data_IF_804547484381
#
_entry.id   IF_804547484381
#
_cell.length_a   1.000
_cell.length_b   1.000
_cell.length_c   1.000
_cell.angle_alpha   90.00
_cell.angle_beta   90.00
_cell.angle_gamma   90.00
#
_symmetry.space_group_name_H-M   'P 1'
#
loop_
_entity.id
_entity.type
_entity.pdbx_description
1 polymer ?
#
# COMPACT_ATOMS: atom_id res chain seq x y z
N UNK A 1 -15.94 -0.82 -1.83
CA UNK A 1 -15.75 -0.89 -3.27
C UNK A 1 -15.42 0.34 -3.82
N UNK A 2 -14.08 0.25 -4.57
CA UNK A 2 -13.82 1.76 -5.28
C UNK A 2 -14.89 1.68 -6.19
N UNK A 3 -15.15 3.41 -6.50
CA UNK A 3 -15.92 3.38 -7.78
C UNK A 3 -15.54 4.38 -8.61
N UNK A 4 -14.71 3.16 -9.58
CA UNK A 4 -13.95 3.32 -11.34
C UNK A 4 -14.26 3.93 -12.04
N UNK A 5 -15.77 4.55 -11.57
CA UNK A 5 -16.28 5.43 -12.37
C UNK A 5 -15.93 7.09 -12.47
N UNK A 6 -14.93 7.42 -11.25
CA UNK A 6 -14.38 8.56 -11.14
C UNK A 6 -13.30 8.46 -10.96
N UNK A 7 -13.12 9.45 -11.90
CA UNK A 7 -11.57 10.33 -12.29
C UNK A 7 -11.54 11.81 -12.00
N UNK A 8 -10.26 11.80 -11.36
CA UNK A 8 -9.86 13.08 -10.42
C UNK A 8 -8.82 13.53 -11.42
N UNK A 9 -9.21 14.90 -11.87
CA UNK A 9 -8.46 16.00 -12.70
C UNK A 9 -7.23 16.40 -11.69
N UNK A 10 -6.11 16.95 -12.12
CA UNK A 10 -4.97 17.56 -11.77
C UNK A 10 -5.55 18.77 -10.93
N UNK A 11 -6.11 19.60 -11.84
CA UNK A 11 -7.10 21.33 -10.96
C UNK A 11 -7.54 20.68 -10.34
N UNK A 12 -8.25 19.73 -9.64
CA UNK A 12 -9.34 19.73 -8.57
C UNK A 12 -8.43 19.14 -7.07
N UNK A 13 -6.80 19.13 -7.88
CA UNK A 13 -6.27 18.62 -6.55
C UNK A 13 -5.58 19.31 -6.39
N UNK A 14 -5.09 19.36 -4.33
CA UNK A 14 -4.78 20.73 -4.32
C UNK A 14 -3.31 20.00 -2.97
N UNK A 15 -2.14 20.85 -2.41
CA UNK A 15 -1.21 20.34 -1.90
C UNK A 15 -2.09 20.45 -0.49
N UNK A 16 -1.78 19.17 0.52
CA UNK A 16 -2.34 19.07 1.63
C UNK A 16 -3.70 18.31 1.65
N UNK A 17 -4.32 17.86 0.50
CA UNK A 17 -5.30 17.39 0.63
C UNK A 17 -4.94 15.90 0.63
N UNK A 18 -6.25 15.15 1.59
CA UNK A 18 -6.20 13.57 2.28
C UNK A 18 -6.45 12.63 0.67
N UNK A 19 -5.88 11.83 0.73
CA UNK A 19 -6.27 10.67 0.08
C UNK A 19 -7.72 9.54 0.46
N UNK A 20 -8.18 8.91 -0.12
CA UNK A 20 -9.14 8.08 0.72
C UNK A 20 -7.88 7.07 0.97
N UNK A 21 -8.63 6.66 2.59
CA UNK A 21 -8.06 5.35 2.92
C UNK A 21 -8.70 4.32 2.84
N UNK A 22 -8.08 2.91 2.33
CA UNK A 22 -8.01 2.22 2.08
C UNK A 22 -7.44 0.73 3.04
N UNK A 23 -8.80 -0.20 3.60
CA UNK A 23 -7.66 -1.50 4.27
C UNK A 23 -7.85 -2.36 3.70
N UNK A 24 -7.12 -2.89 4.41
CA UNK A 24 -6.41 -4.25 4.20
C UNK A 24 -6.31 -5.06 5.04
N UNK A 25 -7.35 -6.16 5.38
CA UNK A 25 -7.16 -7.39 6.43
C UNK A 25 -5.97 -8.33 5.84
N UNK A 26 -4.97 -8.37 6.57
CA UNK A 26 -4.02 -9.27 6.68
C UNK A 26 -4.52 -11.18 7.04
N UNK A 27 -5.33 -11.61 5.85
CA UNK A 27 -5.78 -13.24 6.68
C UNK A 27 -4.88 -14.19 5.71
N UNK A 28 -4.81 -15.23 6.56
CA UNK A 28 -4.20 -16.53 6.26
C UNK A 28 -4.16 -16.43 4.88
N UNK A 29 -5.53 -16.89 4.55
CA UNK A 29 -5.55 -17.14 2.75
C UNK A 29 -5.01 -16.26 2.30
N UNK A 30 -5.08 -14.85 2.34
CA UNK A 30 -4.45 -13.76 1.25
C UNK A 30 -2.99 -13.98 1.50
N UNK A 31 -2.36 -14.08 2.67
CA UNK A 31 -0.60 -14.30 2.65
C UNK A 31 -0.14 -15.74 1.92
N UNK A 32 -1.00 -16.52 2.15
CA UNK A 32 -0.29 -17.70 1.10
C UNK A 32 -0.70 -17.75 0.09
N UNK A 33 -2.01 -16.90 -0.88
CA UNK A 33 -2.43 -16.27 -2.19
C UNK A 33 -1.38 -15.53 -2.55
N UNK A 34 -1.06 -14.47 -1.74
CA UNK A 34 -0.08 -13.64 -2.37
C UNK A 34 1.17 -14.08 -2.43
N UNK A 35 2.10 -15.11 -1.30
CA UNK A 35 2.82 -15.47 -1.25
C UNK A 35 3.20 -16.67 -3.11
N UNK A 36 2.43 -17.55 -2.88
CA UNK A 36 2.22 -18.19 -4.13
C UNK A 36 2.13 -17.42 -5.45
N UNK A 37 1.35 -16.01 -5.45
CA UNK A 37 1.20 -15.39 -6.81
C UNK A 37 3.09 -14.67 -7.13
N UNK A 38 3.45 -14.27 -5.78
CA UNK A 38 4.59 -13.44 -6.51
C UNK A 38 5.87 -14.40 -6.34
N UNK A 39 5.49 -15.73 -6.46
CA UNK A 39 6.55 -16.54 -6.08
C UNK A 39 7.76 -16.37 -5.16
N UNK A 40 7.20 -15.68 -4.31
CA UNK A 40 7.69 -15.56 -2.72
C UNK A 40 7.51 -16.84 -1.55
N UNK A 41 7.98 -17.86 -2.15
CA UNK A 41 7.96 -19.38 -1.39
C UNK A 41 8.42 -19.57 0.28
N UNK A 42 9.43 -18.52 0.42
CA UNK A 42 9.74 -18.41 2.10
C UNK A 42 8.31 -18.12 3.01
N UNK A 43 8.92 -19.54 3.69
CA UNK A 43 7.48 -20.08 4.81
C UNK A 43 7.47 -18.76 5.53
N UNK A 44 8.26 -17.78 6.04
CA UNK A 44 7.91 -16.52 7.08
C UNK A 44 6.30 -16.13 6.76
N UNK A 45 5.85 -16.10 5.57
CA UNK A 45 4.90 -15.25 4.89
C UNK A 45 3.33 -16.28 5.24
N UNK A 46 3.61 -17.46 5.48
CA UNK A 46 2.49 -18.49 5.74
C UNK A 46 2.85 -19.77 6.67
N UNK A 47 4.09 -19.83 7.71
CA UNK A 47 4.12 -20.67 8.53
C UNK A 47 4.35 -19.50 10.01
N UNK A 48 3.90 -19.42 11.04
CA UNK A 48 3.80 -18.74 11.93
C UNK A 48 5.42 -19.33 12.77
N UNK A 49 5.75 -20.47 13.02
CA UNK A 49 6.51 -20.81 13.92
C UNK A 49 8.01 -20.50 13.42
N UNK A 50 7.63 -20.82 11.54
CA UNK A 50 9.32 -20.34 11.06
C UNK A 50 9.31 -19.09 11.38
N UNK A 51 8.32 -17.85 11.07
CA UNK A 51 8.24 -16.28 11.05
C UNK A 51 8.83 -15.95 12.54
N UNK A 52 8.18 -16.93 13.58
CA UNK A 52 8.76 -16.96 14.73
C UNK A 52 10.40 -17.02 15.04
N UNK A 53 11.02 -17.96 14.26
CA UNK A 53 12.08 -18.65 14.27
C UNK A 53 13.15 -17.74 14.06
N UNK A 54 12.90 -16.48 13.04
CA UNK A 54 13.52 -15.59 12.47
C UNK A 54 13.14 -14.28 12.77
N UNK A 55 12.55 -14.03 14.33
CA UNK A 55 12.17 -12.63 14.64
C UNK A 55 11.05 -11.78 14.75
N UNK A 56 10.15 -12.43 13.80
CA UNK A 56 8.98 -12.10 13.39
C UNK A 56 7.52 -12.62 14.77
N UNK A 57 6.74 -11.67 15.27
CA UNK A 57 6.00 -11.87 16.24
C UNK A 57 5.10 -13.35 15.41
N UNK A 58 4.59 -13.04 14.26
CA UNK A 58 3.81 -13.81 13.51
C UNK A 58 3.83 -13.91 12.09
N UNK A 59 3.38 -14.68 10.97
CA UNK A 59 3.30 -14.61 9.51
C UNK A 59 2.57 -13.76 9.04
N UNK A 60 3.72 -12.91 8.27
CA UNK A 60 3.10 -11.37 7.71
C UNK A 60 3.55 -11.44 6.09
N UNK A 61 2.74 -10.14 6.09
CA UNK A 61 2.61 -9.81 4.42
C UNK A 61 4.34 -9.93 4.01
N UNK A 62 4.55 -10.34 2.69
CA UNK A 62 6.02 -9.71 1.82
C UNK A 62 5.94 -8.03 1.60
N UNK A 63 6.90 -7.95 0.76
CA UNK A 63 7.10 -6.20 0.84
C UNK A 63 6.04 -6.17 -1.07
N UNK A 64 6.04 -7.45 -1.48
CA UNK A 64 5.65 -6.89 -2.67
C UNK A 64 4.23 -6.53 -2.98
N UNK A 65 3.70 -7.78 -1.69
CA UNK A 65 2.05 -7.56 -1.85
C UNK A 65 2.02 -6.06 -0.61
N UNK A 66 2.76 -5.21 -0.03
CA UNK A 66 2.41 -4.05 0.58
C UNK A 66 2.59 -2.93 -0.43
N UNK A 67 3.17 -2.93 -1.46
CA UNK A 67 3.44 -2.47 -2.62
C UNK A 67 2.16 -2.40 -3.28
N UNK A 68 1.63 -3.41 -3.57
CA UNK A 68 0.12 -3.89 -4.29
C UNK A 68 -0.64 -3.06 -3.35
N UNK A 69 -0.66 -2.82 -1.86
CA UNK A 69 -1.65 -2.13 -1.31
C UNK A 69 -1.66 -0.54 -1.72
N UNK A 70 -0.55 0.04 -1.45
CA UNK A 70 0.34 1.20 -1.57
C UNK A 70 -0.11 1.84 -3.08
N UNK A 71 0.46 1.26 -4.34
CA UNK A 71 -0.55 1.16 -5.45
C UNK A 71 -1.76 0.91 -5.59
N UNK A 72 -2.66 0.22 -5.27
CA UNK A 72 -4.08 0.01 -4.68
C UNK A 72 -4.63 1.64 -4.22
N UNK A 73 -4.06 2.15 -3.44
CA UNK A 73 -4.69 2.80 -2.73
C UNK A 73 -4.48 4.60 -3.58
N UNK A 74 -3.17 4.64 -3.88
CA UNK A 74 -3.16 5.46 -4.97
C UNK A 74 -3.82 5.54 -6.23
N UNK A 75 -4.47 4.24 -6.84
CA UNK A 75 -5.23 3.81 -7.88
C UNK A 75 -6.55 4.50 -7.73
N UNK A 76 -6.85 3.94 -6.63
CA UNK A 76 -8.29 4.73 -5.93
C UNK A 76 -8.86 6.14 -5.93
N UNK A 77 -7.57 6.92 -5.38
CA UNK A 77 -7.47 8.54 -5.43
C UNK A 77 -7.22 8.72 -7.00
N UNK A 78 -6.39 8.39 -7.85
CA UNK A 78 -5.98 9.21 -9.18
C UNK A 78 -7.34 8.44 -10.01
N UNK A 79 -7.93 7.56 -9.60
CA UNK A 79 -8.43 6.74 -11.18
C UNK A 79 -7.66 5.93 -12.00
N UNK A 80 -8.22 5.66 -13.23
CA UNK A 80 -7.68 4.78 -14.18
C UNK A 80 -6.90 5.54 -15.08
N UNK A 81 -7.10 6.58 -15.69
CA UNK A 81 -6.74 7.86 -16.31
C UNK A 81 -5.06 8.15 -15.76
N UNK A 82 -4.97 8.45 -14.76
CA UNK A 82 -3.89 8.43 -14.11
C UNK A 82 -2.56 7.64 -14.13
N UNK A 83 -1.43 8.21 -13.77
CA UNK A 83 -0.02 6.84 -14.75
C UNK A 83 0.58 7.25 -13.47
N UNK A 84 0.93 6.15 -12.72
CA UNK A 84 2.50 6.03 -11.38
C UNK A 84 3.51 6.03 -12.42
N UNK A 85 3.96 7.23 -12.31
CA UNK A 85 5.54 7.08 -12.96
C UNK A 85 6.32 6.51 -12.41
N UNK A 86 6.30 6.98 -10.82
CA UNK A 86 7.27 6.14 -9.51
C UNK A 86 6.56 5.90 -8.01
N UNK A 87 6.98 5.10 -7.91
CA UNK A 87 6.52 4.23 -6.35
C UNK A 87 7.83 3.88 -5.46
N UNK A 88 7.80 4.70 -4.47
CA UNK A 88 9.00 4.71 -3.74
C UNK A 88 9.92 5.67 -3.24
N UNK A 89 10.92 5.92 -2.58
CA UNK A 89 11.42 4.74 -2.30
C UNK A 89 10.17 4.55 -0.92
N UNK A 90 10.56 3.47 -0.30
CA UNK A 90 9.36 2.99 1.01
C UNK A 90 10.51 2.54 2.00
N UNK A 91 9.75 2.26 3.77
CA UNK A 91 10.67 2.06 4.43
C UNK A 91 9.19 0.89 5.33
N UNK A 92 9.74 -0.11 5.89
CA UNK A 92 9.01 -1.03 6.52
C UNK A 92 9.21 -0.50 8.32
N UNK A 93 8.72 -0.69 8.93
CA UNK A 93 8.82 0.18 10.33
C UNK A 93 8.63 -0.99 11.14
N UNK A 94 7.44 -1.77 11.04
CA UNK A 94 7.07 -3.17 11.81
C UNK A 94 6.34 -3.97 10.90
N UNK A 95 6.21 -5.20 11.54
CA UNK A 95 5.37 -6.74 10.85
C UNK A 95 4.00 -5.90 10.52
N UNK A 96 3.38 -5.94 9.38
CA UNK A 96 2.03 -6.62 8.89
C UNK A 96 2.02 -8.27 9.16
N UNK A 97 1.38 -8.33 9.77
CA UNK A 97 1.44 -9.96 11.10
C UNK A 97 -0.60 -10.19 10.56
N UNK A 98 -0.48 -11.60 10.33
CA UNK A 98 -1.82 -12.13 10.66
C UNK A 98 -2.53 -11.45 11.19
N UNK A 99 -4.25 -11.20 10.94
CA UNK A 99 -5.22 -10.97 11.77
C UNK A 99 -5.07 -9.31 12.08
N UNK A 100 -4.16 -8.71 11.53
CA UNK A 100 -4.12 -6.93 11.56
C UNK A 100 -4.94 -6.80 10.44
N UNK A 101 -5.64 -5.69 10.38
CA UNK A 101 -6.07 -4.49 9.22
C UNK A 101 -5.63 -3.30 9.22
N UNK A 102 -4.52 -3.52 8.27
CA UNK A 102 -3.80 -2.11 7.74
C UNK A 102 -4.29 -1.18 7.00
N UNK A 103 -4.56 -0.10 7.33
CA UNK A 103 -4.76 0.74 6.96
C UNK A 103 -3.87 1.83 6.30
N UNK A 104 -4.21 2.28 4.95
CA UNK A 104 -3.13 2.69 3.84
C UNK A 104 -4.03 3.91 3.81
N UNK A 105 -3.05 5.11 3.75
CA UNK A 105 -3.37 6.81 3.88
C UNK A 105 -2.67 7.08 3.08
N UNK A 106 -2.84 8.39 2.81
CA UNK A 106 -1.91 9.25 2.26
C UNK A 106 -2.23 10.87 1.80
N UNK A 107 -1.27 12.14 1.34
CA UNK A 107 -1.45 13.12 1.51
C UNK A 107 -0.97 13.48 0.03
N UNK A 108 -1.60 14.55 -0.56
CA UNK A 108 -0.80 15.28 -1.89
C UNK A 108 0.29 16.15 -1.05
N UNK A 109 1.28 16.03 -1.44
CA UNK A 109 2.55 17.30 -0.73
C UNK A 109 3.38 17.84 -2.06
N UNK A 110 3.15 17.50 -3.13
CA UNK A 110 3.31 18.31 -4.14
C UNK A 110 2.71 18.49 -5.41
N UNK A 111 2.74 19.40 -6.20
CA UNK A 111 2.11 19.50 -7.33
C UNK A 111 2.77 20.50 -8.25
N UNK A 112 3.00 20.38 -9.62
CA UNK A 112 3.84 20.64 -10.33
C UNK A 112 3.27 20.54 -11.66
N UNK A 113 3.93 21.22 -12.71
CA UNK A 113 3.89 20.90 -14.29
C UNK A 113 5.78 20.93 -15.31
N UNK A 114 5.41 19.95 -15.75
CA UNK A 114 6.93 19.79 -16.40
C UNK A 114 6.89 18.87 -17.48
N UNK A 115 7.74 19.38 -18.20
CA UNK A 115 7.33 19.43 -19.34
C UNK A 115 6.32 18.92 -20.47
N UNK A 116 5.03 20.10 -20.16
CA UNK A 116 3.80 19.33 -20.93
C UNK A 116 2.78 18.48 -19.96
N UNK A 117 3.37 18.10 -19.38
CA UNK A 117 2.75 16.84 -17.87
C UNK A 117 2.11 17.45 -16.82
N UNK A 118 1.29 17.06 -16.11
CA UNK A 118 0.86 17.71 -14.92
C UNK A 118 1.27 16.17 -13.94
N UNK A 119 1.45 16.79 -12.74
CA UNK A 119 2.11 16.14 -11.78
C UNK A 119 1.63 16.36 -10.71
N UNK A 120 1.62 15.09 -9.43
CA UNK A 120 1.26 15.12 -8.03
C UNK A 120 2.31 13.95 -7.69
N UNK A 121 2.46 14.29 -6.35
CA UNK A 121 3.47 13.62 -5.26
C UNK A 121 2.54 13.37 -4.09
N UNK A 122 2.72 12.31 -3.98
CA UNK A 122 2.15 11.22 -2.57
C UNK A 122 2.68 10.87 -2.00
N UNK A 123 3.24 11.56 -0.50
CA UNK A 123 3.35 11.23 0.80
C UNK A 123 2.27 9.84 1.41
N UNK A 124 2.62 8.51 1.66
CA UNK A 124 1.70 7.62 1.75
C UNK A 124 2.52 6.88 3.05
N UNK A 125 1.27 6.16 3.61
CA UNK A 125 1.85 5.57 4.80
C UNK A 125 0.69 4.49 5.07
N UNK A 126 1.28 2.94 6.13
CA UNK A 126 0.44 2.39 6.48
C UNK A 126 0.15 2.42 7.56
N UNK A 127 -0.75 1.69 8.60
CA UNK A 127 -0.65 2.00 10.08
C UNK A 127 -1.57 0.96 10.21
N UNK A 128 -1.28 0.07 11.26
CA UNK A 128 -2.55 -0.74 12.48
C UNK A 128 -2.13 -0.69 13.68
N UNK A 129 -3.01 -1.30 14.65
CA UNK A 129 -2.97 -1.67 16.25
C UNK A 129 -1.43 -1.17 16.96
N UNK A 130 -0.63 -1.75 16.11
CA UNK A 130 0.44 -1.24 17.22
C UNK A 130 1.56 -0.29 16.36
N UNK A 131 1.21 0.70 15.49
CA UNK A 131 1.79 1.81 14.62
C UNK A 131 1.56 1.91 13.22
N UNK A 132 2.83 2.81 12.36
CA UNK A 132 3.32 2.98 11.38
C UNK A 132 3.84 1.73 10.62
N UNK A 133 3.74 1.38 10.09
CA UNK A 133 4.18 0.41 9.44
C UNK A 133 5.23 0.16 7.76
#
# INVERSE_FOLDING_TARGET
MADWSKQIYWEDVNEGDEIPTVDFNVGVQRLVVEAGANRDFNPIHHNTRLAQAQGAPEMYANNTFILGWWERTAREFIGLEGVIKKLGPFRLRIFNTVGETVACKGKVVKKWQEGGENFIELEMWSEHTKGIS
#
